data_IF_193430312827
#
_entry.id   IF_193430312827
#
_cell.length_a   1.000
_cell.length_b   1.000
_cell.length_c   1.000
_cell.angle_alpha   90.00
_cell.angle_beta   90.00
_cell.angle_gamma   90.00
#
_symmetry.space_group_name_H-M   'P 1'
#
loop_
_entity.id
_entity.type
_entity.pdbx_description
1 polymer ?
#
# COMPACT_ATOMS: atom_id res chain seq x y z
N UNK A 1 2.63 6.07 -1.87
CA UNK A 1 1.76 5.36 -1.36
C UNK A 1 0.92 6.34 -0.19
N UNK A 2 1.28 7.06 0.51
CA UNK A 2 0.46 7.74 1.65
C UNK A 2 -0.65 8.74 1.17
N UNK A 3 -0.99 9.10 0.08
CA UNK A 3 -2.18 9.49 -0.80
C UNK A 3 -3.52 8.13 -1.06
N UNK A 4 -3.05 7.15 -1.31
CA UNK A 4 -3.75 5.65 -1.10
C UNK A 4 -3.83 4.84 -0.05
N UNK A 5 -2.64 4.82 0.56
CA UNK A 5 -3.34 4.13 1.68
C UNK A 5 -3.99 4.53 3.23
N UNK A 6 -4.41 3.74 3.33
CA UNK A 6 -5.39 4.41 4.39
C UNK A 6 -5.27 4.77 5.80
N UNK A 7 -4.30 3.89 5.97
CA UNK A 7 -3.39 3.92 8.04
C UNK A 7 -2.88 5.31 7.54
N UNK A 8 -2.41 5.84 6.33
CA UNK A 8 -1.50 6.71 6.60
C UNK A 8 -2.66 8.04 6.45
N UNK A 9 -3.49 7.75 5.70
CA UNK A 9 -4.71 8.74 5.59
C UNK A 9 -5.13 9.37 7.15
N UNK A 10 -5.55 8.03 7.61
CA UNK A 10 -5.97 8.13 9.32
C UNK A 10 -5.35 8.79 10.29
N UNK A 11 -3.60 8.58 10.47
CA UNK A 11 -2.64 9.40 10.49
C UNK A 11 -2.92 11.22 10.74
N UNK A 12 -2.99 11.25 9.54
CA UNK A 12 -3.18 13.07 8.96
C UNK A 12 -4.63 13.38 9.39
N UNK A 13 -5.61 12.38 9.05
CA UNK A 13 -7.01 13.05 9.58
C UNK A 13 -7.16 13.41 11.31
N UNK A 14 -6.26 12.24 11.79
CA UNK A 14 -5.89 12.43 13.18
C UNK A 14 -4.96 13.58 13.72
N UNK A 15 -4.16 14.29 13.02
CA UNK A 15 -3.55 15.22 13.19
C UNK A 15 -4.27 16.63 14.00
N UNK A 16 -3.68 17.13 14.90
CA UNK A 16 -3.95 17.99 15.53
C UNK A 16 -4.60 19.60 14.61
N UNK A 17 -3.55 19.40 13.77
CA UNK A 17 -3.67 20.56 12.64
C UNK A 17 -3.09 20.47 11.08
N UNK A 18 -3.42 20.98 10.39
CA UNK A 18 -2.56 20.98 8.58
C UNK A 18 -1.02 20.86 8.89
N UNK A 19 -1.05 22.18 9.92
CA UNK A 19 0.64 22.38 10.06
C UNK A 19 1.59 21.16 10.60
N UNK A 20 1.18 20.57 11.40
CA UNK A 20 1.53 19.46 12.05
C UNK A 20 2.21 18.59 10.82
N UNK A 21 1.65 17.95 9.62
CA UNK A 21 1.75 16.96 8.93
C UNK A 21 2.90 16.99 7.85
N UNK A 22 3.06 18.28 7.44
CA UNK A 22 4.58 18.14 6.86
C UNK A 22 5.89 18.40 7.48
N UNK A 23 5.76 18.75 9.01
CA UNK A 23 6.94 18.30 10.21
C UNK A 23 6.95 17.12 10.08
N UNK A 24 5.91 16.36 10.48
CA UNK A 24 6.09 14.65 10.85
C UNK A 24 6.33 13.67 9.64
N UNK A 25 6.32 14.55 8.92
CA UNK A 25 6.27 14.01 7.11
C UNK A 25 8.32 14.57 7.21
N UNK A 26 8.43 15.15 7.19
CA UNK A 26 10.08 15.46 7.28
C UNK A 26 10.70 14.07 8.49
N UNK A 27 10.46 14.86 9.04
CA UNK A 27 11.38 13.80 10.49
C UNK A 27 10.88 12.17 10.12
N UNK A 28 9.84 11.95 9.80
CA UNK A 28 9.61 10.50 9.74
C UNK A 28 10.77 10.07 8.76
N UNK A 29 10.93 11.16 7.25
CA UNK A 29 11.69 10.73 5.94
C UNK A 29 13.52 10.54 6.84
N UNK A 30 13.81 11.65 7.55
CA UNK A 30 15.07 12.08 8.20
C UNK A 30 14.97 10.66 9.32
N UNK A 31 14.43 9.77 9.93
CA UNK A 31 14.41 8.63 10.88
C UNK A 31 14.15 7.61 9.48
N UNK A 32 13.72 7.05 8.92
CA UNK A 32 13.92 6.48 7.75
C UNK A 32 15.09 6.24 7.20
N UNK A 33 15.84 7.39 6.59
CA UNK A 33 17.30 7.51 6.04
C UNK A 33 18.43 7.26 7.05
N UNK A 34 17.95 7.24 8.80
CA UNK A 34 19.11 7.35 9.03
C UNK A 34 19.04 5.39 10.34
N UNK A 35 18.01 4.86 9.59
CA UNK A 35 17.71 3.66 10.20
C UNK A 35 18.28 2.88 8.71
N UNK A 36 17.43 3.21 7.68
CA UNK A 36 18.52 2.39 6.50
C UNK A 36 19.80 2.51 6.19
N UNK A 37 20.92 3.54 6.59
CA UNK A 37 22.48 4.18 6.62
C UNK A 37 22.74 2.90 7.50
N UNK A 38 21.94 2.65 8.26
CA UNK A 38 22.55 1.52 9.17
C UNK A 38 22.56 -0.12 8.51
N UNK A 39 21.44 -0.07 7.89
CA UNK A 39 21.31 -1.18 7.03
C UNK A 39 21.83 -1.48 5.91
N UNK A 40 22.31 -0.10 5.33
CA UNK A 40 23.68 -0.32 3.83
C UNK A 40 24.79 -0.61 4.11
N UNK A 41 25.07 0.08 5.58
CA UNK A 41 26.26 0.09 5.92
C UNK A 41 27.27 -1.41 6.10
N UNK A 42 26.19 -2.46 7.00
CA UNK A 42 26.59 -4.03 7.17
C UNK A 42 26.54 -4.69 5.35
N UNK A 43 25.79 -4.06 4.73
CA UNK A 43 25.52 -5.01 3.50
C UNK A 43 26.32 -4.32 2.57
N UNK A 44 27.61 -3.29 2.62
CA UNK A 44 28.54 -2.60 2.71
C UNK A 44 30.00 -3.70 3.33
N UNK A 45 29.82 -3.64 4.41
CA UNK A 45 30.96 -4.49 5.38
C UNK A 45 30.84 -5.95 4.78
N UNK A 46 29.41 -6.88 4.88
CA UNK A 46 29.57 -8.22 4.27
C UNK A 46 29.91 -7.83 3.06
N UNK A 47 29.93 -7.42 2.05
CA UNK A 47 30.65 -7.32 0.28
C UNK A 47 32.00 -7.05 0.81
N UNK A 48 32.02 -6.34 1.62
CA UNK A 48 33.78 -5.68 1.59
C UNK A 48 34.38 -6.92 2.63
N UNK A 49 33.69 -7.77 3.21
CA UNK A 49 34.57 -8.74 3.87
C UNK A 49 34.59 -10.29 2.83
N UNK A 50 33.84 -10.37 1.73
CA UNK A 50 33.47 -11.53 0.83
C UNK A 50 32.46 -12.64 2.12
N UNK A 51 31.52 -11.97 2.57
CA UNK A 51 30.89 -12.90 3.79
C UNK A 51 30.14 -14.09 2.80
N UNK A 52 30.15 -14.99 3.15
CA UNK A 52 29.22 -15.87 2.34
C UNK A 52 28.15 -16.51 3.26
N UNK A 53 26.98 -16.37 2.73
CA UNK A 53 25.31 -16.59 2.76
C UNK A 53 24.63 -17.85 2.57
N UNK A 54 23.89 -18.26 3.64
CA UNK A 54 23.22 -19.53 2.97
C UNK A 54 22.29 -18.81 1.96
N UNK A 55 21.46 -19.68 1.43
CA UNK A 55 20.11 -19.51 0.51
C UNK A 55 18.97 -18.78 1.55
N UNK A 56 18.69 -17.66 1.16
CA UNK A 56 17.17 -17.18 1.79
C UNK A 56 18.06 -16.29 3.64
N UNK A 57 18.80 -16.63 3.65
CA UNK A 57 19.60 -15.78 4.81
C UNK A 57 19.46 -14.15 5.14
N UNK A 58 18.98 -13.53 5.92
CA UNK A 58 19.03 -12.15 6.06
C UNK A 58 20.59 -11.85 6.47
N UNK A 59 20.83 -11.43 4.90
CA UNK A 59 22.12 -10.41 4.65
C UNK A 59 22.69 -9.84 6.24
N UNK A 60 21.62 -8.83 6.18
CA UNK A 60 21.66 -7.68 7.34
C UNK A 60 21.77 -8.57 8.76
N UNK A 61 21.31 -9.24 8.91
CA UNK A 61 21.22 -10.22 10.35
C UNK A 61 22.56 -10.68 10.56
N UNK A 62 23.03 -12.01 9.47
CA UNK A 62 24.00 -12.60 9.64
C UNK A 62 25.17 -11.50 9.69
N UNK A 63 25.28 -10.55 9.22
CA UNK A 63 26.64 -9.07 9.34
C UNK A 63 26.59 -9.21 10.61
N UNK A 64 25.75 -8.20 11.01
CA UNK A 64 25.38 -8.02 12.43
C UNK A 64 25.83 -8.67 13.53
N UNK A 65 25.36 -10.14 13.48
CA UNK A 65 26.14 -11.07 14.17
C UNK A 65 27.47 -11.60 14.13
N UNK A 66 28.23 -11.01 12.39
CA UNK A 66 29.70 -11.65 12.43
C UNK A 66 30.18 -10.43 13.22
N UNK A 67 30.02 -9.07 12.86
CA UNK A 67 30.79 -7.88 13.44
C UNK A 67 30.46 -7.05 14.46
N UNK A 68 29.31 -7.95 15.21
CA UNK A 68 28.85 -7.50 16.87
C UNK A 68 28.77 -8.11 17.86
N UNK A 69 28.85 -7.85 18.85
CA UNK A 69 28.79 -8.66 20.28
C UNK A 69 27.24 -9.41 20.55
N UNK A 70 27.09 -10.78 21.08
CA UNK A 70 25.94 -11.20 21.14
C UNK A 70 25.08 -10.42 21.61
N UNK A 71 24.84 -9.59 22.76
CA UNK A 71 24.09 -8.12 23.30
C UNK A 71 23.15 -7.75 22.46
N UNK A 72 24.45 -6.91 21.59
CA UNK A 72 24.13 -5.79 20.26
C UNK A 72 23.34 -6.51 19.11
N UNK A 73 23.73 -7.81 18.58
CA UNK A 73 23.01 -8.63 18.24
C UNK A 73 21.57 -9.06 18.37
N UNK A 74 21.18 -9.20 20.03
CA UNK A 74 20.06 -9.95 20.63
C UNK A 74 19.17 -8.32 20.69
N UNK A 75 19.60 -7.48 20.79
CA UNK A 75 19.09 -5.69 20.85
C UNK A 75 18.58 -5.52 19.69
N UNK A 76 19.51 -5.63 18.51
CA UNK A 76 19.37 -5.35 17.13
C UNK A 76 18.01 -6.14 16.62
N UNK A 77 18.41 -7.35 17.11
CA UNK A 77 16.93 -8.39 16.58
C UNK A 77 15.61 -8.39 17.34
N UNK A 78 15.56 -7.80 18.45
CA UNK A 78 14.47 -7.40 19.34
C UNK A 78 13.89 -6.39 18.98
N UNK A 79 14.84 -5.32 18.13
CA UNK A 79 14.38 -3.75 17.30
C UNK A 79 13.68 -4.25 16.37
N UNK A 80 14.50 -5.28 15.27
CA UNK A 80 13.42 -5.26 13.94
C UNK A 80 11.83 -6.57 14.04
N UNK A 81 12.39 -7.38 15.22
CA UNK A 81 10.86 -7.94 15.49
C UNK A 81 9.98 -7.05 16.22
N UNK A 82 10.02 -5.50 16.91
CA UNK A 82 9.06 -4.63 17.23
C UNK A 82 9.06 -3.91 16.03
N UNK A 83 9.92 -3.65 15.01
CA UNK A 83 9.35 -3.34 14.24
C UNK A 83 8.29 -3.52 12.94
N UNK A 84 8.85 -4.78 13.02
CA UNK A 84 7.49 -5.83 12.32
C UNK A 84 6.44 -6.07 12.61
N UNK A 85 6.60 -6.15 14.02
CA UNK A 85 5.03 -5.97 14.68
C UNK A 85 4.23 -5.01 14.49
N UNK A 86 5.12 -3.34 14.64
CA UNK A 86 4.17 -1.99 15.41
C UNK A 86 3.75 -2.01 13.82
N UNK A 87 4.48 -2.84 12.98
CA UNK A 87 3.67 -2.16 11.39
C UNK A 87 2.56 -3.54 10.67
N UNK A 88 2.82 -5.17 11.31
CA UNK A 88 1.58 -5.69 10.97
C UNK A 88 0.03 -5.34 11.99
N UNK A 89 0.42 -4.71 13.33
CA UNK A 89 -0.50 -4.17 13.89
C UNK A 89 -1.53 -2.89 13.17
N UNK A 90 -0.47 -2.19 12.49
CA UNK A 90 -0.76 -1.16 11.93
C UNK A 90 -2.05 -1.83 10.59
N UNK A 91 -1.42 -2.52 10.05
CA UNK A 91 -1.98 -2.81 8.74
C UNK A 91 -3.29 -3.93 8.91
N UNK A 92 -3.17 -4.79 9.94
CA UNK A 92 -4.15 -5.42 10.88
C UNK A 92 -5.70 -4.75 11.79
N UNK A 93 -4.81 -3.71 12.03
CA UNK A 93 -6.24 -2.53 12.19
C UNK A 93 -6.80 -1.93 11.26
N UNK A 94 -6.25 -1.44 10.16
CA UNK A 94 -6.63 -0.56 8.50
C UNK A 94 -7.28 -1.86 8.26
N UNK A 95 -7.28 -2.71 8.25
CA UNK A 95 -7.75 -3.87 7.11
C UNK A 95 -9.32 -3.98 7.90
N UNK A 96 -8.87 -4.13 9.26
CA UNK A 96 -10.23 -4.65 10.22
C UNK A 96 -11.17 -3.47 10.15
N UNK A 97 -10.94 -2.37 10.03
CA UNK A 97 -11.55 -1.37 9.67
C UNK A 97 -12.05 -0.56 8.83
N UNK A 98 -11.20 -0.54 7.57
CA UNK A 98 -12.25 -0.88 6.13
C UNK A 98 -13.29 -1.94 5.79
N UNK A 99 -13.04 -2.97 6.48
CA UNK A 99 -13.92 -3.60 6.30
C UNK A 99 -15.10 -3.76 7.48
N UNK A 100 -14.77 -3.66 8.42
CA UNK A 100 -15.89 -3.22 9.09
C UNK A 100 -17.07 -1.62 8.50
N UNK A 101 -16.29 -0.62 8.43
CA UNK A 101 -17.09 0.42 8.04
C UNK A 101 -17.51 0.42 6.36
N UNK A 102 -16.75 0.07 5.34
CA UNK A 102 -16.81 0.06 4.12
C UNK A 102 -18.06 -0.96 3.39
N UNK A 103 -17.89 -2.38 4.22
CA UNK A 103 -18.60 -3.38 3.68
C UNK A 103 -19.68 -3.29 5.07
N UNK A 104 -19.46 -3.23 5.89
CA UNK A 104 -20.81 -3.84 7.06
C UNK A 104 -21.02 -2.63 8.04
N UNK A 105 -21.51 -1.61 8.01
CA UNK A 105 -21.67 0.03 8.15
C UNK A 105 -22.42 0.56 7.56
N UNK A 106 -23.35 -0.10 6.62
CA UNK A 106 -24.75 0.06 6.14
C UNK A 106 -25.77 -0.31 6.94
N UNK A 107 -25.63 -1.27 7.81
CA UNK A 107 -26.69 -0.83 9.30
C UNK A 107 -26.08 -0.31 10.24
N UNK A 108 -27.10 0.28 10.87
CA UNK A 108 -27.00 1.21 12.22
C UNK A 108 -26.59 -0.03 13.21
N UNK A 109 -25.45 -0.20 13.51
CA UNK A 109 -24.59 -1.08 14.34
C UNK A 109 -24.39 -0.78 15.47
N UNK A 110 -24.84 -0.86 16.49
CA UNK A 110 -24.88 -0.34 17.59
C UNK A 110 -22.81 -0.25 18.25
N UNK A 111 -22.53 0.55 18.75
CA UNK A 111 -21.02 0.83 18.90
C UNK A 111 -20.10 -0.67 19.23
N UNK A 112 -20.88 -1.35 20.43
CA UNK A 112 -20.17 -2.08 21.06
C UNK A 112 -20.28 -3.78 20.03
N UNK A 113 -21.28 -3.46 19.09
CA UNK A 113 -21.14 -4.56 18.25
C UNK A 113 -20.23 -4.81 17.25
N UNK A 114 -20.02 -3.14 17.06
CA UNK A 114 -18.68 -2.65 15.67
C UNK A 114 -17.31 -3.12 16.22
N UNK A 115 -17.17 -3.17 17.76
CA UNK A 115 -16.29 -3.09 18.24
C UNK A 115 -15.96 -4.96 18.13
N UNK A 116 -16.57 -5.47 18.63
CA UNK A 116 -16.60 -6.91 18.54
C UNK A 116 -16.23 -7.57 17.32
N UNK A 117 -16.80 -6.88 16.11
CA UNK A 117 -17.05 -7.26 14.84
C UNK A 117 -15.28 -7.30 14.18
N UNK A 118 -15.01 -6.13 14.41
CA UNK A 118 -13.48 -5.47 13.82
C UNK A 118 -12.62 -6.57 14.82
N UNK A 119 -12.80 -6.66 16.08
CA UNK A 119 -11.77 -7.65 16.68
C UNK A 119 -11.81 -8.95 16.21
N UNK A 120 -13.14 -9.59 15.65
CA UNK A 120 -13.17 -10.67 15.44
C UNK A 120 -12.49 -10.53 13.51
N UNK A 121 -12.82 -9.75 13.33
CA UNK A 121 -12.39 -9.59 11.53
C UNK A 121 -10.44 -9.17 11.54
N UNK A 122 -9.94 -8.97 12.56
CA UNK A 122 -8.34 -8.79 13.09
C UNK A 122 -7.87 -9.80 13.14
N UNK A 123 -8.70 -11.01 13.83
CA UNK A 123 -8.10 -11.71 14.40
C UNK A 123 -8.43 -13.21 12.98
N UNK A 124 -9.55 -13.08 11.99
CA UNK A 124 -9.83 -13.15 11.32
C UNK A 124 -8.58 -13.22 9.63
N UNK A 125 -8.20 -12.08 9.43
CA UNK A 125 -7.72 -11.41 8.88
C UNK A 125 -6.14 -11.99 9.09
N UNK A 126 -5.55 -11.85 10.40
CA UNK A 126 -4.19 -12.12 10.75
C UNK A 126 -4.02 -13.62 10.23
N UNK A 127 -5.22 -14.90 10.67
CA UNK A 127 -5.01 -15.94 10.34
C UNK A 127 -4.80 -16.50 9.00
N UNK A 128 -5.87 -15.78 8.50
CA UNK A 128 -5.63 -15.75 6.77
C UNK A 128 -4.31 -15.36 5.84
N UNK A 129 -3.66 -13.86 7.02
CA UNK A 129 -2.44 -13.63 6.24
C UNK A 129 -1.19 -14.36 6.46
N UNK A 130 -1.17 -15.12 7.79
CA UNK A 130 -0.90 -16.29 8.39
C UNK A 130 -0.20 -17.38 7.46
N UNK A 131 -1.44 -17.93 7.21
CA UNK A 131 -1.65 -19.47 5.79
C UNK A 131 -1.33 -18.87 5.15
N UNK A 132 -1.49 -17.58 3.91
CA UNK A 132 -1.09 -17.57 3.22
C UNK A 132 0.21 -16.96 3.05
N UNK A 133 0.80 -16.51 4.56
CA UNK A 133 2.37 -16.29 4.30
C UNK A 133 3.29 -17.72 4.14
N UNK A 134 3.24 -18.65 4.24
CA UNK A 134 3.77 -19.76 4.17
C UNK A 134 3.23 -20.74 2.70
N UNK A 135 2.77 -20.09 1.84
CA UNK A 135 2.65 -20.20 0.31
C UNK A 135 3.80 -19.59 -0.42
N UNK A 136 4.54 -18.55 0.34
CA UNK A 136 5.22 -17.19 -0.26
C UNK A 136 7.15 -17.19 0.12
N UNK A 137 8.31 -17.82 -0.52
CA UNK A 137 9.12 -17.62 -0.12
C UNK A 137 10.21 -16.32 -0.30
N UNK A 138 9.26 -15.65 -1.13
CA UNK A 138 10.57 -14.28 -1.53
C UNK A 138 9.05 -13.15 -0.76
N UNK A 139 9.63 -12.71 0.06
CA UNK A 139 8.76 -11.46 0.49
C UNK A 139 9.27 -9.95 -0.19
N UNK A 140 10.07 -9.56 -0.74
CA UNK A 140 10.00 -9.05 -1.71
C UNK A 140 9.62 -8.83 -2.50
N UNK A 141 9.68 -9.91 -3.38
CA UNK A 141 8.61 -10.04 -4.62
C UNK A 141 7.02 -9.82 -4.31
N UNK A 142 6.30 -10.39 -3.29
CA UNK A 142 5.35 -10.01 -3.00
C UNK A 142 4.75 -8.77 -2.12
N UNK A 143 5.77 -8.17 -1.74
CA UNK A 143 5.92 -6.39 -1.59
C UNK A 143 5.62 -5.74 -2.98
N UNK A 144 6.62 -5.93 -3.69
CA UNK A 144 6.56 -5.61 -5.06
C UNK A 144 5.23 -5.67 -5.74
N UNK A 145 4.63 -6.58 -6.01
CA UNK A 145 3.45 -7.34 -6.52
C UNK A 145 2.03 -6.73 -5.89
N UNK A 146 2.55 -6.17 -4.39
CA UNK A 146 1.06 -5.38 -3.98
C UNK A 146 1.19 -3.97 -4.07
N UNK A 147 2.50 -3.56 -4.16
CA UNK A 147 2.05 -2.33 -4.52
C UNK A 147 2.26 -1.75 -6.42
N UNK A 148 2.63 -2.74 -6.94
CA UNK A 148 2.23 -2.80 -8.50
C UNK A 148 0.54 -2.92 -8.64
N UNK A 149 -0.13 -3.66 -7.85
CA UNK A 149 -1.07 -3.84 -8.04
C UNK A 149 -1.96 -2.12 -7.38
N UNK A 150 -1.67 -1.66 -6.42
CA UNK A 150 -2.41 -0.25 -6.19
C UNK A 150 -1.90 1.05 -6.94
N UNK A 151 -0.43 0.72 -7.65
CA UNK A 151 -0.70 1.85 -8.22
C UNK A 151 -0.95 1.87 -9.93
N UNK A 152 -1.08 0.76 -10.03
CA UNK A 152 -1.77 0.29 -11.95
C UNK A 152 -3.15 0.33 -11.04
N UNK A 153 -4.04 0.10 -10.76
CA UNK A 153 -5.74 0.13 -9.93
C UNK A 153 -6.43 1.65 -9.88
N UNK A 154 -5.23 2.38 -8.77
CA UNK A 154 -5.92 4.01 -8.03
C UNK A 154 -4.96 4.97 -8.38
N UNK A 155 -3.62 5.09 -9.00
CA UNK A 155 -2.66 6.07 -9.34
C UNK A 155 -3.68 7.30 -9.95
N UNK A 156 -4.32 6.23 -11.41
CA UNK A 156 -4.79 7.79 -12.08
C UNK A 156 -6.15 8.05 -11.39
N UNK A 157 -7.54 7.08 -11.38
CA UNK A 157 -8.48 7.92 -10.36
C UNK A 157 -8.12 8.84 -9.06
N UNK A 158 -6.80 8.50 -8.29
CA UNK A 158 -6.98 9.35 -7.09
C UNK A 158 -6.12 10.98 -7.53
N UNK A 159 -5.29 10.76 -8.65
CA UNK A 159 -4.82 11.96 -9.41
C UNK A 159 -5.80 12.92 -9.64
N UNK A 160 -6.83 12.04 -10.77
CA UNK A 160 -7.97 12.79 -11.15
C UNK A 160 -8.52 13.83 -10.57
N UNK A 161 -8.85 13.00 -8.92
CA UNK A 161 -9.70 13.21 -7.79
C UNK A 161 -8.96 14.55 -7.16
N UNK A 162 -8.29 14.45 -7.62
CA UNK A 162 -7.37 15.83 -6.59
C UNK A 162 -6.77 17.01 -8.12
N UNK A 163 -6.99 16.62 -8.58
CA UNK A 163 -6.38 17.60 -9.69
C UNK A 163 -7.54 18.32 -10.48
N UNK A 164 -8.84 17.30 -10.73
CA UNK A 164 -9.72 17.74 -11.71
C UNK A 164 -10.99 18.66 -10.54
N UNK A 165 -11.64 19.54 -11.23
CA UNK A 165 -13.08 19.83 -10.50
C UNK A 165 -13.90 19.19 -10.59
N UNK A 166 -14.12 18.22 -11.82
CA UNK A 166 -15.14 17.66 -12.24
C UNK A 166 -15.23 16.08 -12.19
N UNK A 167 -14.40 15.54 -11.36
CA UNK A 167 -14.40 14.00 -11.73
C UNK A 167 -15.05 13.06 -11.98
N UNK A 168 -15.33 12.38 -13.23
CA UNK A 168 -16.54 11.46 -13.19
C UNK A 168 -16.50 9.99 -12.14
N UNK A 169 -17.32 9.67 -11.71
CA UNK A 169 -17.52 8.10 -10.61
C UNK A 169 -17.51 7.14 -11.76
N UNK A 170 -18.00 6.95 -12.76
CA UNK A 170 -18.03 6.21 -13.70
C UNK A 170 -16.19 6.23 -14.34
N UNK A 171 -15.78 7.14 -14.86
CA UNK A 171 -14.04 7.34 -14.90
C UNK A 171 -13.31 6.60 -14.11
N UNK A 172 -13.69 7.18 -12.59
CA UNK A 172 -12.93 6.46 -11.94
C UNK A 172 -13.10 4.91 -12.15
N UNK A 173 -14.44 4.39 -11.54
CA UNK A 173 -14.90 3.05 -11.86
C UNK A 173 -14.14 2.19 -13.00
N UNK A 174 -13.88 2.85 -14.14
CA UNK A 174 -13.61 2.34 -15.63
C UNK A 174 -12.03 1.67 -15.19
N UNK A 175 -11.36 3.33 -15.18
CA UNK A 175 -9.92 3.15 -14.82
C UNK A 175 -9.45 2.11 -13.76
N UNK A 176 -10.26 1.85 -12.56
CA UNK A 176 -9.94 1.09 -11.62
C UNK A 176 -9.99 -1.01 -12.50
N UNK A 177 -10.82 -0.91 -13.08
CA UNK A 177 -11.32 -2.16 -14.23
C UNK A 177 -9.96 -2.37 -14.77
N UNK A 178 -9.75 -1.05 -15.72
CA UNK A 178 -9.01 -1.18 -16.76
C UNK A 178 -7.50 -1.71 -16.34
N UNK A 179 -7.02 -0.77 -15.69
CA UNK A 179 -5.88 -1.49 -14.30
C UNK A 179 -5.85 -2.54 -14.10
N UNK A 180 -6.98 -3.18 -13.48
CA UNK A 180 -6.83 -4.15 -12.86
C UNK A 180 -6.64 -5.22 -13.65
N UNK A 181 -7.38 -5.22 -15.03
CA UNK A 181 -7.00 -5.93 -16.47
C UNK A 181 -5.87 -5.95 -16.57
N UNK A 182 -4.97 -5.06 -16.70
CA UNK A 182 -3.85 -4.67 -17.39
C UNK A 182 -3.21 -5.62 -16.81
N UNK A 183 -3.09 -5.35 -15.26
CA UNK A 183 -2.38 -6.32 -14.63
C UNK A 183 -2.01 -7.59 -13.95
N UNK A 184 -3.41 -7.80 -14.84
CA UNK A 184 -3.28 -9.66 -14.55
C UNK A 184 -2.86 -10.24 -16.30
N UNK A 185 -3.75 -9.32 -17.32
CA UNK A 185 -3.16 -9.56 -18.35
C UNK A 185 -1.74 -9.67 -18.88
N UNK A 186 -1.12 -8.77 -18.48
CA UNK A 186 0.30 -8.06 -19.41
C UNK A 186 1.19 -9.09 -17.78
N UNK A 187 0.51 -10.01 -17.12
CA UNK A 187 1.41 -10.77 -15.98
C UNK A 187 2.03 -12.00 -17.27
N UNK A 188 1.19 -12.85 -18.16
CA UNK A 188 1.27 -13.87 -18.87
C UNK A 188 1.71 -13.38 -20.32
N UNK A 189 1.36 -12.25 -20.77
CA UNK A 189 2.20 -11.49 -21.99
C UNK A 189 3.10 -11.00 -21.77
N UNK A 190 4.62 -11.22 -22.47
CA UNK A 190 5.28 -11.09 -22.40
C UNK A 190 5.69 -9.61 -23.19
N UNK A 191 5.55 -8.50 -22.70
CA UNK A 191 6.51 -6.89 -23.59
C UNK A 191 7.85 -5.99 -23.70
N UNK A 192 7.64 -5.48 -25.07
CA UNK A 192 9.19 -5.14 -24.60
C UNK A 192 9.35 -3.75 -24.11
N UNK A 193 7.73 -3.21 -23.00
CA UNK A 193 8.25 -2.00 -22.35
C UNK A 193 7.81 -2.93 -20.82
N UNK A 194 8.24 -1.73 -19.75
CA UNK A 194 7.87 -2.24 -18.56
C UNK A 194 6.05 -2.13 -18.40
N UNK A 195 5.46 -3.68 -17.75
CA UNK A 195 4.32 -3.86 -17.75
C UNK A 195 3.15 -2.94 -17.15
N UNK A 196 3.89 -2.51 -16.00
CA UNK A 196 3.42 -1.79 -15.35
C UNK A 196 3.16 0.10 -16.25
N UNK A 197 3.76 -0.06 -16.50
CA UNK A 197 3.64 1.70 -17.81
C UNK A 197 2.64 1.24 -18.55
N UNK A 198 2.31 -0.13 -19.06
CA UNK A 198 1.51 -0.22 -19.89
C UNK A 198 -0.42 -0.23 -19.01
N UNK A 199 0.15 -1.37 -18.23
CA UNK A 199 -0.76 -1.31 -17.32
C UNK A 199 -1.98 0.35 -16.44
N UNK A 200 -0.69 1.23 -16.22
CA UNK A 200 -1.47 2.27 -15.96
C UNK A 200 -1.94 3.02 -17.44
N UNK A 201 -1.50 2.89 -18.22
CA UNK A 201 -1.76 3.57 -19.86
C UNK A 201 -3.05 3.16 -20.23
N UNK A 202 -3.50 1.78 -19.71
CA UNK A 202 -4.98 0.97 -19.86
C UNK A 202 -5.56 1.91 -18.74
N UNK A 203 -5.54 2.07 -17.56
CA UNK A 203 -6.12 2.37 -16.38
C UNK A 203 -6.30 4.33 -16.96
N UNK A 204 -5.52 4.63 -17.41
CA UNK A 204 -5.73 6.41 -17.91
C UNK A 204 -6.56 6.22 -19.33
N UNK A 205 -7.13 5.14 -20.36
CA UNK A 205 -7.74 5.08 -21.26
C UNK A 205 -8.86 4.89 -20.50
N UNK A 206 -9.29 4.19 -19.93
CA UNK A 206 -10.50 3.95 -19.10
C UNK A 206 -11.28 4.96 -18.46
N UNK A 207 -10.12 5.86 -17.77
CA UNK A 207 -10.65 6.80 -16.76
C UNK A 207 -11.19 7.93 -18.04
N UNK A 208 -10.16 8.28 -19.50
CA UNK A 208 -10.77 9.17 -20.41
C UNK A 208 -12.00 8.78 -20.98
N UNK A 209 -12.63 7.12 -21.16
CA UNK A 209 -13.29 6.73 -21.67
C UNK A 209 -14.74 7.31 -20.77
N UNK A 210 -14.58 6.74 -19.47
CA UNK A 210 -15.42 6.88 -18.64
C UNK A 210 -15.89 8.83 -18.43
N UNK A 211 -14.82 9.35 -18.60
CA UNK A 211 -15.40 10.93 -18.66
C UNK A 211 -15.75 11.61 -19.79
N UNK A 212 -15.47 11.18 -20.90
CA UNK A 212 -16.18 11.54 -21.91
C UNK A 212 -17.71 10.87 -22.23
N UNK A 213 -18.07 9.76 -21.52
CA UNK A 213 -19.36 8.97 -21.63
C UNK A 213 -20.26 9.98 -20.32
N UNK A 214 -19.64 10.32 -19.47
CA UNK A 214 -20.06 11.47 -18.21
C UNK A 214 -20.59 12.70 -18.89
N UNK A 215 -20.07 13.25 -19.09
CA UNK A 215 -19.75 14.76 -20.20
C UNK A 215 -20.71 14.77 -21.10
N UNK A 216 -20.76 13.48 -22.16
CA UNK A 216 -22.23 13.46 -23.07
C UNK A 216 -23.15 13.65 -22.36
N UNK A 217 -23.46 13.07 -21.27
CA UNK A 217 -25.05 12.26 -20.70
C UNK A 217 -25.13 13.96 -19.57
N UNK A 218 -24.14 14.54 -19.27
CA UNK A 218 -24.29 15.98 -18.34
C UNK A 218 -25.28 16.95 -19.70
N UNK A 219 -24.60 17.10 -20.61
CA UNK A 219 -24.81 18.37 -21.62
C UNK A 219 -26.32 17.40 -21.94
N UNK A 220 -26.51 16.23 -22.88
CA UNK A 220 -27.79 15.47 -22.88
C UNK A 220 -28.92 16.39 -22.07
N UNK A 221 -28.88 16.11 -20.60
CA UNK A 221 -29.78 16.10 -19.14
C UNK A 221 -29.86 17.87 -19.10
N UNK A 222 -29.38 18.78 -19.53
CA UNK A 222 -29.23 20.01 -19.56
C UNK A 222 -29.60 20.31 -20.94
N UNK A 223 -29.65 19.97 -22.51
CA UNK A 223 -30.37 20.46 -23.25
C UNK A 223 -32.30 20.18 -22.83
N UNK A 224 -32.66 18.76 -22.63
CA UNK A 224 -34.19 18.46 -22.21
C UNK A 224 -34.54 19.38 -21.37
N UNK A 225 -33.96 19.93 -20.62
CA UNK A 225 -34.66 20.44 -19.17
C UNK A 225 -34.91 22.15 -19.65
N UNK A 226 -34.15 22.67 -20.82
CA UNK A 226 -34.07 23.70 -20.94
C UNK A 226 -35.24 23.99 -22.29
N UNK A 227 -36.20 22.72 -22.81
CA UNK A 227 -37.31 22.73 -23.53
C UNK A 227 -38.70 22.24 -22.48
#
# INVERSE_FOLDING_TARGET
FTLIEQDMGQRCFAAKNSRIIPFAAITAGISLFICSSVSIYFGILAKRYNLQFSDGASILLESVKTFTNPLATTLFMGAIFMAVISTADSILCAISSNLSYDFLSSKKIKTNKQLRLSRLLTLATGLLSLAIGFFFNNVVGMLILSYELSVCTLFIPIIAAILMKKPSKLAAFLSIIAGGLGFITFRFISTPIPKELLTISLSFLGFIVGQKITNKSVITKEVVNED
#
